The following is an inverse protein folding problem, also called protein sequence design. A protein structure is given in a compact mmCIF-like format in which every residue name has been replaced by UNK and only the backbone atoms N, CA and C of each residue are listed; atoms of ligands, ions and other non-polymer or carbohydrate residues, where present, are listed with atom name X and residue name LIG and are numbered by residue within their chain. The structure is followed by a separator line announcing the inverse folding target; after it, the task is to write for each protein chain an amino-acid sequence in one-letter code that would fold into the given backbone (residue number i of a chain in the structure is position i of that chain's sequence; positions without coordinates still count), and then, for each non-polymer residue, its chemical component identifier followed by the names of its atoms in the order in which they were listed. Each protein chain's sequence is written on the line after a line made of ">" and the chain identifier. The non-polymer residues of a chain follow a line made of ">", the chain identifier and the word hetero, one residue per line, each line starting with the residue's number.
data_IF_271869484947
#
_entry.id   IF_271869484947
#
_cell.length_a   1.000
_cell.length_b   1.000
_cell.length_c   1.000
_cell.angle_alpha   90.00
_cell.angle_beta   90.00
_cell.angle_gamma   90.00
#
_symmetry.space_group_name_H-M   'P 1'
#
loop_
_entity.id
_entity.type
_entity.pdbx_description
1 polymer ?
#
# COMPACT_ATOMS: atom_id res chain seq x y z
N UNK A 1 15.41 -26.00 -64.85
CA UNK A 1 16.36 -25.89 -62.89
C UNK A 1 15.09 -25.34 -62.28
N UNK A 2 14.15 -25.97 -61.74
CA UNK A 2 13.56 -25.01 -61.27
C UNK A 2 13.60 -24.93 -59.56
N UNK A 3 13.27 -23.64 -59.20
CA UNK A 3 13.05 -23.40 -57.76
C UNK A 3 13.31 -24.18 -56.46
N UNK A 4 14.11 -24.54 -55.69
CA UNK A 4 14.35 -25.26 -54.50
C UNK A 4 15.00 -23.72 -53.39
N UNK A 5 14.83 -22.81 -53.77
CA UNK A 5 15.48 -21.44 -52.63
C UNK A 5 14.42 -20.77 -51.91
N UNK A 6 13.02 -21.23 -52.42
CA UNK A 6 11.90 -20.47 -51.97
C UNK A 6 10.92 -21.19 -51.13
N UNK A 7 11.86 -21.98 -49.93
CA UNK A 7 11.14 -23.10 -48.59
C UNK A 7 12.29 -22.92 -47.63
N UNK A 8 11.98 -22.50 -46.39
CA UNK A 8 12.92 -22.23 -45.28
C UNK A 8 12.03 -23.37 -44.20
N UNK A 9 12.61 -24.14 -43.21
CA UNK A 9 12.25 -24.49 -42.66
C UNK A 9 12.75 -24.55 -41.61
N UNK A 10 11.86 -23.82 -40.22
CA UNK A 10 12.30 -24.00 -39.14
C UNK A 10 11.83 -25.02 -37.64
N UNK A 11 12.93 -25.26 -37.32
CA UNK A 11 13.16 -26.31 -36.17
C UNK A 11 12.38 -26.09 -34.53
N UNK A 12 11.29 -26.00 -34.26
CA UNK A 12 10.74 -25.69 -32.95
C UNK A 12 10.81 -26.55 -31.42
N UNK A 13 11.15 -26.33 -30.57
CA UNK A 13 11.56 -26.77 -29.62
C UNK A 13 10.65 -26.00 -28.53
N UNK A 14 9.80 -26.53 -27.43
CA UNK A 14 9.21 -25.82 -26.51
C UNK A 14 10.10 -26.24 -25.37
N UNK A 15 11.04 -25.97 -25.19
CA UNK A 15 11.63 -26.25 -23.31
C UNK A 15 11.84 -25.65 -22.62
N UNK A 16 11.02 -25.12 -21.52
CA UNK A 16 10.73 -24.39 -20.75
C UNK A 16 11.20 -24.93 -19.47
N UNK A 17 11.02 -23.74 -18.69
CA UNK A 17 10.71 -23.67 -17.08
C UNK A 17 9.34 -24.15 -16.48
N UNK A 18 9.38 -25.10 -16.08
CA UNK A 18 7.75 -25.01 -15.33
C UNK A 18 7.81 -23.84 -13.68
N UNK A 19 6.58 -24.38 -13.15
CA UNK A 19 6.56 -23.77 -11.80
C UNK A 19 7.25 -24.23 -10.79
N UNK A 20 7.54 -25.41 -10.65
CA UNK A 20 8.34 -26.15 -10.25
C UNK A 20 9.92 -25.91 -10.18
N UNK A 21 10.31 -25.31 -11.15
CA UNK A 21 11.55 -24.52 -11.74
C UNK A 21 12.53 -25.59 -12.70
N UNK A 22 11.89 -26.73 -12.66
CA UNK A 22 12.40 -27.98 -13.52
C UNK A 22 12.62 -27.39 -14.76
N UNK A 23 13.53 -27.79 -16.17
CA UNK A 23 12.92 -27.80 -17.42
C UNK A 23 12.45 -28.96 -17.89
N UNK A 24 11.07 -28.95 -18.98
CA UNK A 24 10.41 -29.96 -19.53
C UNK A 24 9.98 -29.23 -20.55
N UNK A 25 9.60 -29.83 -21.71
CA UNK A 25 9.27 -29.89 -23.05
C UNK A 25 8.01 -29.87 -22.60
N UNK A 26 6.92 -28.57 -23.37
CA UNK A 26 5.78 -28.31 -23.66
C UNK A 26 4.67 -28.88 -24.61
N UNK A 27 3.59 -29.36 -24.87
CA UNK A 27 2.68 -29.36 -25.94
C UNK A 27 1.89 -27.74 -25.40
N UNK A 28 1.88 -27.22 -26.89
CA UNK A 28 0.70 -25.98 -26.78
C UNK A 28 -0.13 -25.75 -25.73
N UNK A 29 -1.00 -27.24 -25.86
CA UNK A 29 -2.08 -27.21 -24.48
C UNK A 29 -1.57 -26.87 -23.31
N UNK A 30 -0.43 -27.96 -23.10
CA UNK A 30 0.06 -27.83 -21.99
C UNK A 30 0.43 -25.94 -21.51
N UNK A 31 0.86 -25.37 -22.36
CA UNK A 31 1.86 -24.24 -21.94
C UNK A 31 0.91 -23.30 -21.70
N UNK A 32 0.15 -23.38 -22.40
CA UNK A 32 -1.39 -22.44 -22.71
C UNK A 32 -2.06 -22.54 -20.99
N UNK A 33 -2.21 -23.85 -20.42
CA UNK A 33 -2.88 -23.97 -19.43
C UNK A 33 -1.77 -23.75 -18.02
N UNK A 34 -0.95 -24.27 -18.52
CA UNK A 34 0.12 -23.75 -17.21
C UNK A 34 0.05 -22.20 -17.05
N UNK A 35 0.38 -21.28 -18.21
CA UNK A 35 0.17 -19.67 -18.11
C UNK A 35 -1.04 -19.45 -17.38
N UNK A 36 -1.55 -19.81 -18.08
CA UNK A 36 -3.94 -18.89 -17.43
C UNK A 36 -3.43 -19.45 -16.31
N UNK A 37 -2.76 -20.67 -15.46
CA UNK A 37 -2.79 -20.52 -13.67
C UNK A 37 -1.85 -19.52 -12.81
N UNK A 38 -0.94 -19.46 -13.58
CA UNK A 38 -0.08 -18.65 -13.33
C UNK A 38 -0.62 -17.03 -13.91
N UNK A 39 -1.35 -16.77 -14.52
CA UNK A 39 -1.79 -15.55 -14.42
C UNK A 39 -2.80 -15.35 -14.12
N UNK A 40 -4.23 -16.15 -13.82
CA UNK A 40 -4.69 -16.51 -12.34
C UNK A 40 -4.44 -16.08 -11.19
N UNK A 41 -3.33 -16.71 -10.59
CA UNK A 41 -2.66 -16.46 -8.98
C UNK A 41 -2.51 -15.20 -9.27
N UNK A 42 -1.58 -14.63 -10.45
CA UNK A 42 -0.73 -13.58 -10.16
C UNK A 42 -1.43 -12.44 -10.32
N UNK A 43 -2.79 -12.76 -10.75
CA UNK A 43 -3.84 -11.64 -10.53
C UNK A 43 -4.94 -11.57 -9.41
N UNK A 44 -4.85 -12.48 -8.96
CA UNK A 44 -5.59 -12.90 -7.36
C UNK A 44 -4.64 -12.26 -6.34
N UNK A 45 -2.88 -12.30 -6.59
CA UNK A 45 -2.26 -11.66 -5.18
C UNK A 45 -2.63 -9.93 -5.77
N UNK A 46 -2.38 -10.04 -7.01
CA UNK A 46 -2.33 -8.12 -7.02
C UNK A 46 -3.81 -7.67 -6.54
N UNK A 47 -4.28 -8.45 -6.66
CA UNK A 47 -5.96 -8.06 -6.11
C UNK A 47 -6.13 -8.00 -4.61
N UNK A 48 -5.42 -9.13 -4.13
CA UNK A 48 -5.38 -9.14 -2.26
C UNK A 48 -4.83 -7.80 -1.79
N UNK A 49 -3.42 -7.59 -2.35
CA UNK A 49 -2.08 -6.68 -2.34
C UNK A 49 -3.32 -5.14 -2.39
N UNK A 50 -4.29 -4.92 -3.54
CA UNK A 50 -4.78 -3.98 -3.41
C UNK A 50 -5.81 -3.51 -2.58
N UNK A 51 -6.99 -4.78 -1.96
CA UNK A 51 -7.90 -4.89 -1.38
C UNK A 51 -7.09 -4.60 0.67
N UNK A 52 -6.04 -5.31 0.88
CA UNK A 52 -5.28 -4.87 2.03
C UNK A 52 -5.03 -3.42 2.31
N UNK A 53 -4.13 -2.66 0.55
CA UNK A 53 -3.96 -1.22 1.14
C UNK A 53 -5.32 -0.25 1.24
N UNK A 54 -6.07 -0.83 0.47
CA UNK A 54 -7.82 0.03 0.99
C UNK A 54 -8.32 -0.42 2.23
N UNK A 55 -8.10 -1.67 2.86
CA UNK A 55 -8.22 -1.87 4.14
C UNK A 55 -7.72 -1.13 5.16
N UNK A 56 -6.70 -1.04 4.97
CA UNK A 56 -5.57 -0.10 5.69
C UNK A 56 -5.95 1.29 6.00
N UNK A 57 -6.30 1.55 4.50
CA UNK A 57 -6.61 3.18 4.52
C UNK A 57 -8.34 3.60 4.87
N UNK A 58 -8.70 2.81 4.65
CA UNK A 58 -10.12 2.28 5.71
C UNK A 58 -9.97 2.45 7.64
N UNK A 59 -9.55 1.85 7.72
CA UNK A 59 -8.99 1.71 9.30
C UNK A 59 -8.81 2.96 9.81
N UNK A 60 -7.56 3.46 8.98
CA UNK A 60 -7.20 4.96 9.53
C UNK A 60 -8.32 5.92 9.51
N UNK A 61 -9.14 6.15 8.59
CA UNK A 61 -10.22 6.64 8.67
C UNK A 61 -11.28 6.70 9.28
N UNK A 62 -11.41 5.28 10.27
CA UNK A 62 -12.55 5.40 10.93
C UNK A 62 -11.50 5.95 12.21
N UNK A 63 -10.58 5.99 12.03
CA UNK A 63 -9.79 6.55 14.01
C UNK A 63 -9.47 7.91 13.72
N UNK A 64 -9.86 8.33 12.12
CA UNK A 64 -9.84 9.96 11.74
C UNK A 64 -11.42 10.86 12.37
N UNK A 65 -12.12 9.74 11.58
CA UNK A 65 -13.67 10.24 12.02
C UNK A 65 -14.05 10.18 13.41
N UNK A 66 -13.58 9.50 14.31
CA UNK A 66 -14.04 8.97 15.55
C UNK A 66 -13.34 10.08 16.20
N UNK A 67 -12.05 10.90 16.20
CA UNK A 67 -11.69 12.14 16.55
C UNK A 67 -12.31 13.03 16.51
N UNK A 68 -12.60 13.19 14.90
CA UNK A 68 -12.94 14.30 14.62
C UNK A 68 -14.53 14.91 15.44
N UNK A 69 -15.16 14.12 16.02
CA UNK A 69 -16.42 14.68 16.96
C UNK A 69 -15.61 15.24 18.30
N UNK A 70 -14.56 14.64 18.50
CA UNK A 70 -14.09 15.42 19.63
C UNK A 70 -12.43 16.18 19.95
N UNK A 71 -12.40 16.79 18.77
CA UNK A 71 -11.14 17.28 18.55
C UNK A 71 -10.71 18.09 19.42
N UNK A 72 -11.29 18.63 20.38
CA UNK A 72 -10.87 19.80 21.48
C UNK A 72 -10.23 19.00 22.21
N UNK A 73 -10.74 17.03 22.88
CA UNK A 73 -10.04 16.81 23.63
C UNK A 73 -9.33 15.86 23.46
N UNK A 74 -8.65 15.88 22.12
CA UNK A 74 -7.69 14.75 21.36
C UNK A 74 -6.59 16.20 21.45
N UNK A 75 -6.99 17.28 21.23
CA UNK A 75 -5.34 18.39 21.65
C UNK A 75 -5.30 18.66 23.25
N UNK A 76 -6.30 18.94 24.09
CA UNK A 76 -6.32 18.89 25.13
C UNK A 76 -5.33 17.26 25.65
N UNK A 77 -5.65 16.14 25.46
CA UNK A 77 -4.61 15.11 25.33
C UNK A 77 -3.07 15.27 25.05
N UNK A 78 -2.84 15.48 24.01
CA UNK A 78 -1.75 15.54 23.08
C UNK A 78 -0.71 16.89 23.75
N UNK A 79 -1.47 17.90 24.30
CA UNK A 79 -0.89 18.73 25.35
C UNK A 79 -0.50 18.60 26.72
N UNK A 80 -1.05 18.00 27.53
CA UNK A 80 -1.11 17.49 28.59
C UNK A 80 -0.66 15.96 28.78
N UNK A 81 -0.31 15.43 27.78
CA UNK A 81 0.01 13.26 28.58
C UNK A 81 1.72 13.65 28.04
N UNK A 82 2.35 13.20 28.57
CA UNK A 82 3.76 12.92 28.71
C UNK A 82 3.64 11.54 27.69
N UNK A 83 2.58 10.95 27.33
CA UNK A 83 2.68 9.62 26.73
C UNK A 83 1.52 9.35 26.17
N UNK A 84 0.93 10.84 24.72
CA UNK A 84 -0.47 11.00 24.35
C UNK A 84 -0.92 9.50 23.32
N UNK A 85 0.20 9.33 22.65
CA UNK A 85 -0.35 7.91 21.87
C UNK A 85 -0.74 6.87 22.89
N UNK A 86 -0.46 6.45 24.08
CA UNK A 86 -0.77 5.44 25.22
C UNK A 86 -2.57 5.73 25.44
N UNK A 87 -2.49 7.86 25.80
CA UNK A 87 -4.02 7.97 26.35
C UNK A 87 -4.84 7.99 24.79
N UNK A 88 -4.49 8.53 23.82
CA UNK A 88 -5.82 8.25 22.67
C UNK A 88 -5.99 6.84 22.52
N UNK A 89 -5.32 6.52 22.43
CA UNK A 89 -5.74 4.59 22.61
C UNK A 89 -6.82 4.55 23.57
N UNK A 90 -6.76 4.66 24.83
CA UNK A 90 -7.45 4.32 25.84
C UNK A 90 -8.72 5.24 25.83
N UNK A 91 -8.81 6.34 25.60
CA UNK A 91 -9.48 7.37 25.52
C UNK A 91 -10.85 7.23 24.82
N UNK A 92 -10.35 7.32 23.43
CA UNK A 92 -11.35 6.77 21.81
C UNK A 92 -11.12 5.34 21.51
N UNK A 93 -10.93 4.21 22.37
CA UNK A 93 -10.41 2.65 21.88
C UNK A 93 -10.06 3.00 20.61
N UNK A 94 -8.98 3.10 19.87
CA UNK A 94 -8.67 3.25 18.30
C UNK A 94 -6.90 2.58 18.85
N UNK A 95 -6.66 2.00 17.36
CA UNK A 95 -5.95 0.97 17.13
C UNK A 95 -4.52 1.71 17.58
N UNK A 96 -3.31 1.10 17.89
CA UNK A 96 -2.18 1.84 17.47
C UNK A 96 -1.30 2.64 16.14
N UNK A 97 -1.72 2.16 14.91
CA UNK A 97 -1.63 2.59 13.52
C UNK A 97 -2.67 4.07 13.57
N UNK A 98 -3.84 3.81 13.87
CA UNK A 98 -4.69 4.99 13.68
C UNK A 98 -4.35 5.87 14.66
N UNK A 99 -3.76 5.79 16.34
CA UNK A 99 -3.07 7.16 17.22
C UNK A 99 -1.89 7.84 16.36
N UNK A 100 -1.23 6.80 16.31
CA UNK A 100 0.40 7.41 15.13
C UNK A 100 -0.49 8.25 13.92
N UNK A 101 -1.81 8.05 13.04
CA UNK A 101 -1.55 8.77 12.21
C UNK A 101 -2.25 10.00 12.75
N UNK A 102 -2.77 10.26 14.00
CA UNK A 102 -4.07 10.78 14.34
C UNK A 102 -2.50 12.10 14.97
N UNK A 103 -1.74 11.57 15.57
CA UNK A 103 -0.48 12.35 16.30
C UNK A 103 0.32 13.27 14.80
N UNK A 104 0.47 12.44 14.42
CA UNK A 104 1.47 12.42 13.10
C UNK A 104 0.73 14.11 12.18
N UNK A 105 -0.68 13.95 11.46
CA UNK A 105 -1.12 15.21 11.51
C UNK A 105 -1.20 16.37 12.67
N UNK A 106 -1.62 16.70 13.61
CA UNK A 106 -1.42 17.43 14.55
C UNK A 106 -0.21 17.63 14.66
N UNK A 107 0.80 16.65 14.69
CA UNK A 107 2.30 17.45 14.98
C UNK A 107 2.41 18.68 13.82
N UNK A 108 2.63 18.48 12.79
CA UNK A 108 2.31 18.87 11.78
C UNK A 108 1.27 20.30 11.14
N UNK A 109 0.43 20.17 12.16
CA UNK A 109 -0.18 21.52 12.22
C UNK A 109 0.21 22.24 13.16
N UNK A 110 0.41 21.96 14.22
CA UNK A 110 0.97 22.76 15.29
C UNK A 110 2.10 23.42 14.94
N UNK A 111 3.59 22.68 14.11
CA UNK A 111 4.55 23.34 13.52
C UNK A 111 4.63 24.19 12.87
N UNK A 112 3.25 23.89 12.01
CA UNK A 112 3.06 25.37 10.87
C UNK A 112 2.11 26.52 11.56
N UNK A 113 1.46 26.06 12.55
CA UNK A 113 0.99 27.41 13.43
C UNK A 113 2.32 28.48 13.96
N UNK A 114 3.39 27.25 14.88
CA UNK A 114 4.47 28.22 15.44
C UNK A 114 4.99 28.74 14.34
N UNK A 115 5.77 28.37 12.98
CA UNK A 115 6.41 29.17 12.07
C UNK A 115 5.46 30.52 11.52
N UNK A 116 4.19 30.03 11.39
CA UNK A 116 3.35 31.43 11.19
C UNK A 116 3.18 32.30 12.21
N UNK A 117 3.74 32.44 13.62
CA UNK A 117 3.33 33.28 14.51
C UNK A 117 5.48 33.89 14.40
N UNK A 118 6.11 33.13 14.39
CA UNK A 118 7.49 33.80 14.22
C UNK A 118 7.54 34.50 12.84
N UNK A 119 6.99 34.15 12.00
CA UNK A 119 7.13 35.16 10.38
C UNK A 119 6.15 36.36 10.77
N UNK A 120 5.35 35.87 11.59
CA UNK A 120 4.72 37.42 11.79
C UNK A 120 5.32 38.30 12.94
N UNK A 121 6.06 37.83 14.05
CA UNK A 121 6.81 38.67 15.20
C UNK A 121 7.66 38.71 14.37
N UNK A 122 8.78 38.76 13.28
CA UNK A 122 9.78 39.19 12.42
C UNK A 122 9.35 40.01 11.40
N UNK A 123 8.14 40.22 11.12
CA UNK A 123 7.58 41.51 9.78
C UNK A 123 7.32 42.73 10.80
N UNK A 124 6.91 42.14 12.15
CA UNK A 124 6.49 43.61 13.51
C UNK A 124 7.54 44.03 13.55
N UNK A 125 8.48 43.54 13.87
CA UNK A 125 10.38 43.88 14.33
C UNK A 125 11.14 44.76 12.87
#
# INVERSE_FOLDING_TARGET
>A
MQLQICKKNFRANINLIDRSGSPRVFSLKELVSEWLKFRLDTTLKKLKHRLDQVNDRIHILEGLLIVYVDLDKVIKIIRQSENPKKDLIKAFKISEPQANAILEIKLRQLAKLEQIKLETERKDL
#
